data_IF_530039267696
#
_entry.id   IF_530039267696
#
_cell.length_a   1.000
_cell.length_b   1.000
_cell.length_c   1.000
_cell.angle_alpha   90.00
_cell.angle_beta   90.00
_cell.angle_gamma   90.00
#
_symmetry.space_group_name_H-M   'P 1'
#
loop_
_entity.id
_entity.type
_entity.pdbx_description
1 polymer ?
#
# COMPACT_ATOMS: atom_id res chain seq x y z
N UNK A 1 -6.05 3.97 -13.65
CA UNK A 1 -5.99 5.00 -14.15
C UNK A 1 -4.71 6.24 -14.30
N UNK A 2 -4.97 6.48 -12.70
CA UNK A 2 -3.74 7.39 -12.55
C UNK A 2 -2.56 6.95 -12.91
N UNK A 3 -2.07 6.05 -12.63
CA UNK A 3 -0.84 4.73 -12.77
C UNK A 3 -0.13 5.02 -14.33
N UNK A 4 -1.30 5.10 -15.16
CA UNK A 4 -1.13 4.96 -16.60
C UNK A 4 -0.93 6.32 -17.21
N UNK A 5 -1.17 7.91 -15.92
CA UNK A 5 -0.68 8.97 -16.64
C UNK A 5 0.30 9.77 -16.71
N UNK A 6 0.90 8.71 -14.97
CA UNK A 6 1.96 8.88 -14.61
C UNK A 6 3.34 8.49 -15.35
N UNK A 7 3.18 7.64 -16.34
CA UNK A 7 4.48 7.41 -16.69
C UNK A 7 4.81 8.11 -18.54
N UNK A 8 3.89 9.38 -18.38
CA UNK A 8 4.22 10.08 -19.28
C UNK A 8 5.00 11.62 -18.79
N UNK A 9 6.24 11.50 -18.44
CA UNK A 9 6.55 12.63 -17.95
C UNK A 9 6.20 14.06 -17.64
N UNK A 10 5.33 14.84 -19.26
CA UNK A 10 4.80 15.73 -19.12
C UNK A 10 3.15 16.30 -18.29
N UNK A 11 2.98 15.12 -18.51
CA UNK A 11 1.68 15.08 -18.27
C UNK A 11 1.11 14.81 -16.33
N UNK A 12 1.80 13.96 -16.13
CA UNK A 12 2.27 13.54 -14.75
C UNK A 12 2.46 14.71 -13.73
N UNK A 13 3.48 15.55 -14.64
CA UNK A 13 3.90 16.40 -13.24
C UNK A 13 2.48 17.72 -13.78
N UNK A 14 2.34 17.77 -14.82
CA UNK A 14 0.60 18.61 -14.51
C UNK A 14 -0.32 18.46 -13.64
N UNK A 15 -1.15 17.12 -13.92
CA UNK A 15 -1.45 16.79 -12.81
C UNK A 15 -1.18 17.26 -11.28
N UNK A 16 0.14 16.21 -10.87
CA UNK A 16 0.52 16.50 -9.58
C UNK A 16 0.94 18.17 -9.33
N UNK A 17 1.33 19.06 -9.76
CA UNK A 17 1.17 20.56 -9.48
C UNK A 17 -0.28 20.77 -9.53
N UNK A 18 -1.55 20.78 -10.13
CA UNK A 18 -2.94 20.70 -9.69
C UNK A 18 -3.48 20.42 -8.66
N UNK A 19 -3.56 19.23 -8.46
CA UNK A 19 -3.52 18.50 -7.45
C UNK A 19 -2.77 19.39 -5.66
N UNK A 20 -1.90 19.09 -6.03
CA UNK A 20 -0.80 20.02 -4.44
C UNK A 20 -1.65 21.17 -4.83
N UNK A 21 -1.47 22.21 -5.59
CA UNK A 21 -2.47 23.47 -5.58
C UNK A 21 -4.04 23.72 -5.28
N UNK A 22 -4.46 22.66 -5.40
CA UNK A 22 -6.21 22.47 -5.04
C UNK A 22 -6.10 22.37 -3.39
N UNK A 23 -5.19 21.38 -3.02
CA UNK A 23 -4.65 20.66 -1.75
C UNK A 23 -4.47 22.11 -0.66
N UNK A 24 -3.51 22.86 -1.35
CA UNK A 24 -2.91 24.13 -0.64
C UNK A 24 -3.29 24.47 0.16
N UNK A 25 -4.57 25.19 -0.05
CA UNK A 25 -5.25 26.40 1.26
C UNK A 25 -5.43 25.31 1.90
N UNK A 26 -6.18 24.23 2.18
CA UNK A 26 -6.97 23.41 2.83
C UNK A 26 -5.26 22.83 3.92
N UNK A 27 -4.44 22.85 3.57
CA UNK A 27 -3.07 22.19 4.37
C UNK A 27 -2.55 23.14 4.87
N UNK A 28 -2.73 24.63 4.60
CA UNK A 28 -2.22 25.97 4.87
C UNK A 28 -3.07 25.57 6.47
N UNK A 29 -4.19 25.87 6.41
CA UNK A 29 -5.29 25.95 7.22
C UNK A 29 -5.01 25.28 8.47
N UNK A 30 -4.87 23.64 8.12
CA UNK A 30 -4.81 22.36 8.95
C UNK A 30 -3.31 22.56 9.49
N UNK A 31 -1.77 23.33 8.98
CA UNK A 31 -1.10 22.98 9.47
C UNK A 31 -0.50 24.51 10.57
N UNK A 32 -1.62 25.72 10.25
CA UNK A 32 -1.77 26.47 11.26
C UNK A 32 -3.17 26.73 12.68
N UNK A 33 -3.61 25.79 12.51
CA UNK A 33 -4.30 25.55 13.57
C UNK A 33 -3.35 23.97 14.30
N UNK A 34 -2.88 22.69 13.98
CA UNK A 34 -2.37 22.03 14.34
C UNK A 34 -1.06 22.58 15.28
N UNK A 35 -0.52 23.08 14.26
CA UNK A 35 1.34 23.52 14.55
C UNK A 35 2.08 22.83 15.13
N UNK A 36 2.30 21.27 14.06
CA UNK A 36 2.68 20.84 14.01
C UNK A 36 4.50 21.17 14.03
N UNK A 37 5.06 20.11 14.90
CA UNK A 37 6.53 20.28 14.94
C UNK A 37 7.51 19.57 13.38
N UNK A 38 7.04 18.98 13.42
CA UNK A 38 6.91 18.14 12.04
C UNK A 38 5.49 17.55 11.31
N UNK A 39 5.91 17.37 9.85
CA UNK A 39 4.68 16.76 8.81
C UNK A 39 5.88 15.64 8.30
N UNK A 40 4.59 14.51 8.40
CA UNK A 40 4.79 13.16 8.09
C UNK A 40 3.86 13.23 6.83
N UNK A 41 4.54 12.44 5.52
CA UNK A 41 3.39 12.63 4.58
C UNK A 41 3.84 10.90 4.15
N UNK A 42 2.44 10.27 4.16
CA UNK A 42 2.67 8.79 3.31
C UNK A 42 1.92 8.90 2.17
N UNK A 43 1.41 9.94 1.24
CA UNK A 43 0.70 10.05 0.36
C UNK A 43 1.38 11.54 -0.81
N UNK A 44 2.11 11.46 -1.56
CA UNK A 44 2.68 12.35 -2.35
C UNK A 44 1.66 13.91 -2.72
N UNK A 45 0.57 14.00 -2.90
CA UNK A 45 -0.10 15.22 -2.98
C UNK A 45 -0.27 15.69 -2.10
N UNK A 46 -0.28 15.42 -0.82
CA UNK A 46 -0.41 16.37 0.19
C UNK A 46 1.18 17.03 0.74
N UNK A 47 2.09 15.94 0.28
CA UNK A 47 3.09 16.40 0.39
C UNK A 47 3.62 17.06 -0.99
N UNK A 48 3.05 17.33 -1.71
CA UNK A 48 3.43 18.53 -2.65
C UNK A 48 2.74 19.58 -2.16
N UNK A 49 1.48 19.89 -1.80
CA UNK A 49 1.33 21.00 -1.16
C UNK A 49 1.51 21.50 -0.37
N UNK A 50 2.40 21.10 0.30
CA UNK A 50 3.51 21.27 1.92
C UNK A 50 4.54 21.78 1.41
N UNK A 51 5.26 21.29 0.70
CA UNK A 51 6.37 21.46 -0.34
C UNK A 51 5.99 22.95 -0.51
N UNK A 52 4.93 23.23 -1.67
CA UNK A 52 4.77 24.68 -2.33
C UNK A 52 4.59 25.44 -0.87
N UNK A 53 4.00 25.85 -0.07
CA UNK A 53 3.74 25.76 0.92
C UNK A 53 5.38 26.43 1.62
N UNK A 54 6.28 25.54 1.67
CA UNK A 54 7.55 25.39 2.35
C UNK A 54 8.13 26.35 1.24
N UNK A 55 8.27 25.77 -0.01
CA UNK A 55 8.67 26.89 -1.06
C UNK A 55 8.42 28.34 -1.21
N UNK A 56 7.51 28.99 -0.49
CA UNK A 56 6.46 30.34 -0.48
C UNK A 56 6.59 30.61 0.83
N UNK A 57 7.41 30.31 1.43
CA UNK A 57 7.43 30.92 2.91
C UNK A 57 6.48 30.82 3.93
N UNK A 58 5.64 29.85 3.49
CA UNK A 58 4.46 30.00 3.93
C UNK A 58 4.51 29.12 5.80
N UNK A 59 5.51 28.29 5.54
CA UNK A 59 5.44 27.33 6.42
C UNK A 59 6.84 27.17 6.26
N UNK A 60 7.48 26.22 7.62
CA UNK A 60 8.73 26.66 7.83
C UNK A 60 9.19 24.70 8.65
N UNK A 61 8.10 24.44 9.15
CA UNK A 61 7.95 23.12 9.64
C UNK A 61 8.84 21.69 9.31
N UNK A 62 9.82 21.16 9.31
CA UNK A 62 10.08 20.32 8.94
C UNK A 62 9.24 19.23 7.57
N UNK A 63 9.67 18.66 6.70
CA UNK A 63 8.69 17.23 5.87
C UNK A 63 9.37 16.27 5.76
N UNK A 64 8.53 14.88 6.45
CA UNK A 64 8.92 13.96 6.09
C UNK A 64 8.28 13.05 5.22
N UNK A 65 9.01 12.33 4.12
CA UNK A 65 7.97 11.24 3.05
C UNK A 65 8.78 10.15 3.59
N UNK A 66 7.41 9.26 3.79
CA UNK A 66 7.59 7.76 3.76
C UNK A 66 7.10 7.07 2.39
N UNK A 67 7.78 6.81 1.85
CA UNK A 67 7.48 6.60 0.30
C UNK A 67 6.71 4.76 0.83
N UNK A 68 4.96 4.43 0.68
CA UNK A 68 4.42 3.24 0.26
C UNK A 68 4.52 2.79 -0.70
N UNK A 69 5.45 2.35 -1.42
CA UNK A 69 5.60 1.63 -3.01
C UNK A 69 7.01 0.84 -2.97
N UNK A 70 7.33 0.11 -3.51
CA UNK A 70 8.79 -0.26 -3.71
C UNK A 70 9.54 0.09 -5.29
N UNK A 71 8.81 1.42 -5.68
CA UNK A 71 9.72 2.65 -6.70
C UNK A 71 9.28 3.76 -5.93
N UNK A 72 10.68 4.37 -6.75
CA UNK A 72 10.69 5.89 -6.62
C UNK A 72 9.30 6.75 -7.31
N UNK A 73 8.32 7.03 -7.61
CA UNK A 73 7.58 7.84 -8.57
C UNK A 73 7.86 8.90 -8.74
N UNK A 74 7.77 10.11 -9.41
CA UNK A 74 7.98 10.94 -10.00
C UNK A 74 7.25 12.08 -8.68
N UNK A 75 6.06 11.81 -8.29
CA UNK A 75 5.34 12.51 -7.53
C UNK A 75 5.87 12.49 -6.15
N UNK A 76 7.25 11.59 -5.75
CA UNK A 76 7.44 12.14 -4.69
C UNK A 76 9.06 12.72 -4.69
N UNK A 77 9.30 13.30 -5.82
CA UNK A 77 10.40 13.87 -6.04
C UNK A 77 9.85 15.39 -5.33
N UNK A 78 10.60 16.17 -4.69
CA UNK A 78 10.62 17.36 -4.00
C UNK A 78 11.86 17.74 -3.07
N UNK A 79 12.22 18.87 -3.70
CA UNK A 79 13.64 19.33 -3.05
C UNK A 79 13.04 19.71 -1.33
N UNK A 80 11.93 20.53 -0.98
CA UNK A 80 11.53 20.89 0.01
C UNK A 80 11.40 20.13 0.64
N UNK A 81 11.57 18.29 0.93
CA UNK A 81 11.45 17.51 1.70
C UNK A 81 12.71 17.60 2.22
N UNK A 82 12.67 17.30 3.83
CA UNK A 82 14.09 17.21 4.27
C UNK A 82 14.51 15.94 5.00
N UNK A 83 13.48 15.22 4.87
CA UNK A 83 13.69 13.59 4.74
C UNK A 83 12.65 12.63 4.29
N UNK A 84 13.43 11.66 3.38
CA UNK A 84 12.97 10.62 2.70
C UNK A 84 13.34 9.33 3.40
N UNK A 85 12.13 8.17 3.50
CA UNK A 85 12.52 7.02 3.94
C UNK A 85 11.62 6.04 3.02
N UNK A 86 12.54 5.34 2.30
CA UNK A 86 11.92 4.04 1.27
C UNK A 86 12.05 2.98 1.42
N UNK A 87 11.86 1.86 0.70
CA UNK A 87 11.39 0.82 0.84
C UNK A 87 12.77 0.34 0.65
N UNK A 88 13.88 0.03 -0.14
CA UNK A 88 15.07 -0.53 -0.78
C UNK A 88 15.66 0.03 -1.09
N UNK A 89 16.82 -0.14 -0.81
CA UNK A 89 18.51 0.62 -0.91
C UNK A 89 18.49 0.97 -2.73
N UNK A 90 17.67 0.23 -3.99
CA UNK A 90 17.65 0.62 -4.98
C UNK A 90 16.75 1.78 -5.57
N UNK A 91 15.75 2.13 -4.59
CA UNK A 91 15.63 4.02 -4.51
C UNK A 91 16.20 4.53 -4.14
N UNK A 92 17.23 4.21 -3.33
CA UNK A 92 17.97 5.70 -3.21
C UNK A 92 19.34 5.61 -4.70
N UNK A 93 19.61 4.52 -4.80
CA UNK A 93 20.03 5.34 -6.95
C UNK A 93 19.60 6.00 -7.32
N UNK A 94 17.84 5.56 -7.46
CA UNK A 94 17.08 6.38 -8.47
C UNK A 94 16.39 7.81 -7.75
N UNK A 95 16.47 8.22 -6.93
CA UNK A 95 16.03 9.45 -6.14
C UNK A 95 17.53 10.20 -6.19
N UNK A 96 18.77 10.05 -6.02
CA UNK A 96 19.94 10.31 -6.29
C UNK A 96 20.08 10.43 -7.54
N UNK A 97 19.57 10.29 -8.36
CA UNK A 97 19.76 9.96 -9.98
C UNK A 97 19.17 11.46 -10.34
N UNK A 98 17.90 11.78 -9.71
CA UNK A 98 16.90 13.01 -9.93
C UNK A 98 17.30 13.93 -8.94
N UNK A 99 18.40 13.81 -8.28
CA UNK A 99 18.53 15.35 -7.97
C UNK A 99 18.23 15.72 -6.21
N UNK A 100 18.11 14.31 -5.54
CA UNK A 100 17.63 14.14 -4.05
C UNK A 100 19.24 13.94 -3.41
N UNK A 101 19.43 14.48 -2.53
CA UNK A 101 20.68 14.69 -1.34
C UNK A 101 20.95 13.03 -0.99
N UNK A 102 21.78 12.38 -1.02
CA UNK A 102 21.73 11.11 -0.66
C UNK A 102 21.43 10.79 1.31
N UNK A 103 21.75 12.28 1.52
CA UNK A 103 22.02 12.37 3.20
C UNK A 103 19.98 12.25 3.83
N UNK A 104 19.51 13.01 2.53
CA UNK A 104 18.06 13.21 3.14
C UNK A 104 17.32 11.36 2.80
N UNK A 105 17.66 10.38 2.18
CA UNK A 105 17.18 9.19 1.74
C UNK A 105 17.58 8.30 2.96
N UNK A 106 16.71 7.41 3.46
CA UNK A 106 16.84 6.30 4.78
C UNK A 106 16.47 5.13 4.25
N UNK A 107 16.95 4.38 4.09
CA UNK A 107 16.21 2.74 3.42
C UNK A 107 15.80 2.22 5.25
N UNK A 108 14.38 2.16 5.32
CA UNK A 108 13.58 1.91 6.24
C UNK A 108 12.55 0.47 6.22
N UNK A 109 12.61 0.11 5.15
CA UNK A 109 11.30 -0.94 4.30
C UNK A 109 9.92 0.83 4.25
N UNK A 110 8.68 -0.03 3.78
CA UNK A 110 7.04 0.06 3.89
C UNK A 110 7.23 -0.16 5.88
N UNK A 111 6.36 1.34 6.25
CA UNK A 111 5.71 0.75 7.38
C UNK A 111 4.51 0.17 7.66
N UNK A 112 4.60 -1.25 8.43
CA UNK A 112 2.97 -1.54 8.57
C UNK A 112 2.44 -1.78 9.87
N UNK A 113 1.51 -1.96 10.12
CA UNK A 113 0.98 -1.68 11.35
C UNK A 113 1.40 -3.06 12.59
N UNK A 114 1.33 -2.57 13.60
CA UNK A 114 1.89 -3.12 14.58
C UNK A 114 1.65 -4.76 14.95
N UNK A 115 0.34 -4.90 14.33
CA UNK A 115 -0.48 -6.33 14.52
C UNK A 115 -0.19 -7.36 13.52
N UNK A 116 0.68 -6.94 12.58
CA UNK A 116 1.13 -7.74 11.77
C UNK A 116 2.57 -8.42 12.28
N UNK A 117 3.03 -7.59 13.31
CA UNK A 117 4.03 -8.42 13.70
C UNK A 117 4.23 -9.09 15.31
N UNK A 118 3.11 -9.56 15.31
CA UNK A 118 2.38 -10.93 16.12
C UNK A 118 3.54 -12.22 15.87
N UNK A 119 4.68 -12.82 16.61
CA UNK A 119 4.97 -13.56 16.41
C UNK A 119 5.48 -14.07 15.15
N UNK A 120 6.38 -13.22 14.58
CA UNK A 120 7.23 -13.65 13.77
C UNK A 120 7.63 -15.29 13.83
N UNK A 121 6.89 -16.12 12.76
CA UNK A 121 7.27 -17.82 12.57
C UNK A 121 9.15 -18.26 12.22
N UNK A 122 9.83 -18.16 12.95
CA UNK A 122 11.36 -18.46 12.66
C UNK A 122 11.62 -19.35 11.62
N UNK A 123 10.76 -20.52 11.17
CA UNK A 123 10.84 -21.79 10.32
C UNK A 123 9.44 -21.77 9.66
N UNK A 124 9.50 -21.55 8.41
CA UNK A 124 8.40 -21.82 7.82
C UNK A 124 8.45 -23.54 7.36
N UNK A 125 7.33 -24.41 7.94
CA UNK A 125 7.31 -25.32 7.87
C UNK A 125 5.46 -25.22 7.34
N UNK A 126 5.76 -25.85 6.27
CA UNK A 126 4.13 -26.13 5.34
C UNK A 126 3.38 -26.97 6.74
N UNK A 127 2.44 -26.32 7.43
CA UNK A 127 1.49 -27.12 8.33
C UNK A 127 0.34 -27.28 7.80
N UNK A 128 0.02 -28.70 8.20
CA UNK A 128 -1.34 -28.73 7.57
C UNK A 128 -2.14 -28.69 8.94
N UNK A 129 -3.38 -27.89 8.44
CA UNK A 129 -4.01 -27.91 6.83
C UNK A 129 -3.62 -26.71 6.47
N UNK A 130 -3.88 -26.96 4.78
CA UNK A 130 -3.28 -25.77 4.25
C UNK A 130 -4.14 -25.07 3.78
N UNK A 131 -4.29 -23.93 4.53
CA UNK A 131 -5.38 -22.61 4.62
C UNK A 131 -4.66 -21.53 3.48
N UNK A 132 -5.55 -20.89 1.90
CA UNK A 132 -5.25 -19.84 1.42
C UNK A 132 -6.17 -18.68 1.57
N UNK A 133 -5.26 -17.74 1.64
CA UNK A 133 -6.02 -16.26 1.73
C UNK A 133 -5.86 -15.77 0.27
N UNK A 134 -7.10 -15.23 -0.25
CA UNK A 134 -7.41 -14.62 -1.29
C UNK A 134 -8.07 -12.98 -1.03
N UNK A 135 -7.17 -12.29 -1.66
CA UNK A 135 -7.76 -10.63 -1.47
C UNK A 135 -7.03 -9.75 -2.62
N UNK A 136 -8.08 -9.38 -3.34
CA UNK A 136 -7.81 -8.06 -3.92
C UNK A 136 -7.61 -6.85 -3.54
N UNK A 137 -6.92 -6.58 -2.19
CA UNK A 137 -6.80 -4.93 -1.62
C UNK A 137 -8.11 -4.40 -1.40
N UNK A 138 -8.63 -3.25 -0.50
CA UNK A 138 -9.61 -2.85 0.03
C UNK A 138 -10.82 -2.38 -0.85
N UNK A 139 -10.31 -2.63 -2.67
CA UNK A 139 -11.34 -2.31 -3.55
C UNK A 139 -11.54 -3.57 -4.02
N UNK A 140 -11.10 -4.55 -3.54
CA UNK A 140 -11.86 -5.87 -4.28
C UNK A 140 -11.43 -5.80 -5.72
N UNK A 141 -10.44 -5.25 -6.03
CA UNK A 141 -9.63 -5.38 -7.54
C UNK A 141 -9.20 -6.82 -8.10
N UNK A 142 -9.48 -7.36 -9.54
CA UNK A 142 -8.45 -8.55 -9.53
C UNK A 142 -9.50 -9.46 -10.21
N UNK A 143 -9.27 -10.61 -10.15
CA UNK A 143 -10.03 -11.65 -11.09
C UNK A 143 -10.20 -12.53 -10.14
N UNK A 144 -11.00 -12.72 -8.85
CA UNK A 144 -10.73 -12.95 -7.82
C UNK A 144 -11.65 -14.35 -7.76
N UNK A 145 -12.87 -14.34 -8.78
CA UNK A 145 -13.57 -15.33 -8.91
C UNK A 145 -12.97 -16.32 -10.02
N UNK A 146 -11.92 -16.11 -10.60
CA UNK A 146 -10.52 -17.07 -11.86
C UNK A 146 -9.68 -17.47 -10.63
N UNK A 147 -9.57 -17.11 -9.56
CA UNK A 147 -8.44 -17.53 -9.02
C UNK A 147 -9.28 -18.07 -7.89
N UNK A 148 -10.27 -18.17 -7.70
CA UNK A 148 -10.78 -19.19 -6.70
C UNK A 148 -11.48 -20.62 -7.82
N UNK A 149 -11.61 -20.37 -8.57
CA UNK A 149 -12.18 -21.53 -9.53
C UNK A 149 -10.88 -22.20 -9.81
N UNK A 150 -9.36 -21.89 -9.98
CA UNK A 150 -8.30 -22.22 -10.06
C UNK A 150 -7.57 -23.14 -8.99
N UNK A 151 -8.01 -22.40 -7.97
CA UNK A 151 -7.62 -22.81 -6.27
C UNK A 151 -8.25 -23.94 -5.94
N UNK A 152 -9.80 -24.22 -6.33
CA UNK A 152 -10.66 -24.99 -6.08
C UNK A 152 -9.90 -26.42 -7.38
N UNK A 153 -9.43 -26.44 -8.32
CA UNK A 153 -8.99 -27.52 -9.17
C UNK A 153 -7.80 -27.91 -8.23
N UNK A 154 -6.76 -27.22 -7.39
CA UNK A 154 -5.77 -27.30 -6.83
C UNK A 154 -6.22 -28.68 -5.64
N UNK A 155 -5.04 -29.75 -5.64
CA UNK A 155 -5.32 -30.81 -4.70
C UNK A 155 -4.36 -30.41 -3.60
N UNK A 156 -4.65 -30.64 -2.46
CA UNK A 156 -4.08 -30.31 -1.49
C UNK A 156 -4.67 -29.11 -0.51
N UNK A 157 -5.12 -28.65 -1.03
CA UNK A 157 -5.86 -26.67 0.02
C UNK A 157 -6.50 -27.95 0.58
N UNK A 158 -6.90 -27.52 2.10
CA UNK A 158 -7.74 -27.76 2.89
C UNK A 158 -9.29 -26.54 2.96
N UNK A 159 -8.66 -25.58 2.66
CA UNK A 159 -9.46 -24.23 2.94
C UNK A 159 -9.17 -23.33 1.93
N UNK A 160 -9.99 -22.40 1.58
CA UNK A 160 -9.94 -21.11 1.11
C UNK A 160 -10.34 -20.02 2.08
N UNK A 161 -9.65 -19.09 2.01
CA UNK A 161 -11.08 -17.55 2.55
C UNK A 161 -10.29 -15.94 1.39
N UNK A 162 -11.56 -15.94 1.49
CA UNK A 162 -11.33 -14.89 0.07
C UNK A 162 -12.09 -13.45 0.71
N UNK A 163 -11.48 -12.38 0.39
CA UNK A 163 -11.62 -10.88 0.91
C UNK A 163 -11.87 -10.12 0.09
N UNK A 164 -13.28 -9.90 -0.60
CA UNK A 164 -14.01 -9.25 -1.53
C UNK A 164 -13.72 -7.47 -1.12
N UNK A 165 -13.54 -7.13 0.24
CA UNK A 165 -12.90 -5.63 0.41
C UNK A 165 -14.79 -4.94 0.08
N UNK A 166 -14.35 -4.10 0.02
CA UNK A 166 -15.75 -2.97 -0.10
C UNK A 166 -16.85 -2.97 -0.98
N UNK A 167 -16.29 -3.64 -2.30
CA UNK A 167 -16.99 -4.41 -3.35
C UNK A 167 -18.51 -5.35 -3.00
N UNK A 168 -19.22 -4.73 -3.08
CA UNK A 168 -20.72 -5.64 -2.41
C UNK A 168 -20.48 -6.22 -3.64
N UNK A 169 -20.75 -5.99 -4.89
CA UNK A 169 -21.19 -6.93 -6.18
C UNK A 169 -20.35 -8.39 -6.11
N UNK A 170 -19.06 -7.99 -5.63
CA UNK A 170 -18.18 -9.07 -6.04
C UNK A 170 -18.38 -10.05 -4.84
N UNK A 171 -18.90 -9.32 -4.06
CA UNK A 171 -18.69 -10.32 -2.46
C UNK A 171 -19.96 -11.00 -2.92
N UNK A 172 -21.15 -10.42 -3.59
CA UNK A 172 -22.20 -11.71 -3.63
C UNK A 172 -21.75 -12.42 -4.73
N UNK A 173 -20.94 -12.31 -6.21
CA UNK A 173 -20.08 -13.16 -6.90
C UNK A 173 -19.52 -14.57 -6.16
N UNK A 174 -19.02 -13.92 -5.23
CA UNK A 174 -17.77 -15.01 -4.76
C UNK A 174 -18.72 -16.02 -3.33
N UNK A 175 -19.60 -15.29 -3.06
CA UNK A 175 -20.72 -16.28 -2.18
C UNK A 175 -21.18 -17.21 -3.12
N UNK A 176 -21.99 -16.59 -3.96
CA UNK A 176 -22.50 -17.81 -5.07
C UNK A 176 -21.75 -19.04 -5.87
N UNK A 177 -20.39 -18.34 -5.86
CA UNK A 177 -19.17 -19.25 -6.13
C UNK A 177 -19.12 -19.85 -5.35
N UNK A 178 -18.59 -19.84 -4.10
CA UNK A 178 -18.49 -20.81 -2.89
C UNK A 178 -19.42 -21.75 -2.54
N UNK A 179 -20.47 -21.51 -2.86
CA UNK A 179 -21.30 -22.61 -2.55
C UNK A 179 -21.03 -23.62 -3.40
N UNK A 180 -20.80 -23.54 -5.10
CA UNK A 180 -20.22 -24.42 -6.06
C UNK A 180 -18.79 -25.33 -5.28
N UNK A 181 -18.40 -24.63 -4.76
CA UNK A 181 -16.64 -25.00 -4.68
C UNK A 181 -16.76 -26.37 -3.87
N UNK A 182 -15.29 -27.45 -4.41
CA UNK A 182 -15.52 -28.57 -3.46
C UNK A 182 -14.51 -28.17 -2.20
N UNK A 183 -13.47 -27.30 -2.66
CA UNK A 183 -12.96 -26.64 -1.39
C UNK A 183 -13.62 -25.69 -0.60
N UNK A 184 -13.81 -25.87 1.27
CA UNK A 184 -14.30 -25.58 1.98
C UNK A 184 -13.66 -23.68 1.66
N UNK A 185 -15.01 -22.98 1.17
CA UNK A 185 -14.36 -21.93 1.21
C UNK A 185 -15.56 -20.53 2.01
N UNK A 186 -14.84 -19.99 2.79
CA UNK A 186 -15.52 -18.45 3.61
C UNK A 186 -15.23 -17.21 3.09
N UNK A 187 -15.90 -16.39 2.52
CA UNK A 187 -16.08 -15.21 2.13
C UNK A 187 -16.28 -14.14 2.98
N UNK A 188 -15.47 -13.15 3.15
CA UNK A 188 -15.55 -11.85 3.72
C UNK A 188 -15.95 -10.34 2.63
N UNK A 189 -16.58 -9.66 3.03
CA UNK A 189 -16.34 -8.61 2.51
C UNK A 189 -15.49 -7.61 3.01
N UNK A 190 -16.02 -6.64 3.49
CA UNK A 190 -14.83 -5.46 3.95
C UNK A 190 -14.73 -6.11 5.70
N UNK A 191 -13.59 -6.53 5.66
CA UNK A 191 -13.22 -6.59 7.24
C UNK A 191 -11.95 -5.92 7.72
N UNK A 192 -11.76 -5.66 8.97
CA UNK A 192 -10.80 -4.94 9.99
C UNK A 192 -9.48 -6.06 10.25
N UNK A 193 -10.23 -7.21 10.37
CA UNK A 193 -9.49 -8.57 10.82
C UNK A 193 -8.75 -9.39 9.90
N UNK A 194 -7.92 -7.92 8.64
CA UNK A 194 -6.97 -8.97 7.84
C UNK A 194 -5.66 -9.39 8.51
N UNK A 195 -4.88 -8.96 9.61
CA UNK A 195 -4.20 -9.36 10.20
C UNK A 195 -4.15 -10.55 10.76
N UNK A 196 -5.50 -10.92 11.63
CA UNK A 196 -5.55 -12.34 11.66
C UNK A 196 -6.04 -13.33 10.92
N UNK A 197 -6.70 -13.04 9.51
CA UNK A 197 -6.57 -13.59 8.50
C UNK A 197 -5.28 -13.96 7.76
N UNK A 198 -4.27 -13.05 7.96
CA UNK A 198 -2.74 -13.56 7.01
C UNK A 198 -1.91 -14.26 7.94
N UNK A 199 -2.34 -14.28 9.61
CA UNK A 199 -1.93 -14.98 10.36
C UNK A 199 -2.34 -16.70 10.18
N UNK A 200 -3.66 -16.75 10.09
CA UNK A 200 -4.32 -18.38 9.89
C UNK A 200 -3.69 -18.34 8.75
N UNK A 201 -3.51 -17.58 7.59
CA UNK A 201 -3.14 -18.30 6.72
C UNK A 201 -1.84 -19.10 6.32
N UNK A 202 -1.22 -20.32 5.15
CA UNK A 202 -0.41 -20.83 4.83
C UNK A 202 0.46 -20.34 3.59
N UNK A 203 -0.75 -19.50 2.89
CA UNK A 203 -0.23 -18.87 1.52
C UNK A 203 -1.09 -17.56 1.20
N UNK A 204 -0.60 -16.90 0.84
CA UNK A 204 -1.52 -16.00 0.19
C UNK A 204 -1.31 -15.54 -1.01
N UNK A 205 -2.67 -15.38 -1.52
CA UNK A 205 -2.98 -15.30 -3.33
C UNK A 205 -3.42 -13.94 -3.19
N UNK A 206 -2.33 -12.88 -3.79
CA UNK A 206 -3.02 -11.11 -3.83
C UNK A 206 -2.10 -10.60 -4.93
N UNK A 207 -3.14 -9.20 -5.01
CA UNK A 207 -2.20 -8.14 -6.70
C UNK A 207 -1.29 -7.95 -5.82
N UNK A 208 0.32 -7.63 -6.48
CA UNK A 208 1.56 -7.32 -5.80
C UNK A 208 0.96 -5.80 -5.84
N UNK A 209 0.29 -5.09 -4.48
CA UNK A 209 0.36 -3.97 -3.89
C UNK A 209 1.62 -4.01 -2.67
N UNK A 210 2.13 -2.80 -2.36
CA UNK A 210 3.22 -2.77 -1.45
C UNK A 210 3.30 -2.85 -0.06
N UNK A 211 1.79 -2.27 0.67
CA UNK A 211 1.78 -2.71 1.62
C UNK A 211 1.05 -4.13 2.19
N UNK A 212 0.31 -4.79 0.98
CA UNK A 212 0.15 -5.91 1.41
C UNK A 212 1.03 -6.92 1.71
N UNK A 213 1.78 -6.90 0.21
CA UNK A 213 3.03 -7.65 0.29
C UNK A 213 4.10 -7.18 1.66
N UNK A 214 4.32 -6.32 2.01
CA UNK A 214 4.92 -6.06 3.20
C UNK A 214 4.25 -6.28 4.46
N UNK A 215 3.03 -6.47 4.68
CA UNK A 215 2.12 -6.71 5.87
C UNK A 215 2.49 -8.60 5.78
N UNK A 216 2.43 -9.10 4.93
CA UNK A 216 2.76 -10.52 4.45
C UNK A 216 4.28 -11.15 4.73
N UNK A 217 5.39 -10.15 4.22
CA UNK A 217 6.85 -10.79 4.34
C UNK A 217 6.68 -10.22 6.48
N UNK A 218 6.06 -9.75 6.79
CA UNK A 218 5.95 -9.20 8.10
C UNK A 218 5.98 -10.24 8.73
N UNK A 219 5.03 -11.21 8.50
CA UNK A 219 4.11 -12.33 9.30
C UNK A 219 5.20 -13.48 9.42
N UNK A 220 5.95 -13.50 7.78
CA UNK A 220 6.90 -14.54 7.76
C UNK A 220 6.56 -15.29 6.32
#
# INVERSE_FOLDING_TARGET
MIYRVSKGEKKGTILQTVLSYILKSRMLKLIQQEKPDVIVFTHPFPCGAACILKRQGHIDVPLVAILTDFSSHQFWIYPQVDTYFVATEDMVGEMTAVGIEQNKIHVSGIPVRRSFFKDAIDHYEMKSPVKVLVMGGGLGLGSLEIALQHLDAVNGIDEITVVAGQNTSLYESLVNLSVRMKTKTTVYGYTSNISELMHSATMLVTKPGALTCMEAVTIG
#
